data_IF_360141319360
#
_entry.id   IF_360141319360
#
_cell.length_a   1.000
_cell.length_b   1.000
_cell.length_c   1.000
_cell.angle_alpha   90.00
_cell.angle_beta   90.00
_cell.angle_gamma   90.00
#
_symmetry.space_group_name_H-M   'P 1'
#
loop_
_entity.id
_entity.type
_entity.pdbx_description
1 polymer ?
#
# COMPACT_ATOMS: atom_id res chain seq x y z
N UNK A 1 4.74 18.34 -1.62
CA UNK A 1 4.69 17.18 -1.21
C UNK A 1 3.39 17.16 -0.66
N UNK A 2 2.81 15.65 -1.08
CA UNK A 2 1.54 14.89 -0.24
C UNK A 2 2.02 13.72 1.15
N UNK A 3 1.96 13.86 1.89
CA UNK A 3 2.29 13.01 3.10
C UNK A 3 1.74 11.77 2.73
N UNK A 4 2.74 10.64 2.61
CA UNK A 4 2.72 9.09 2.36
C UNK A 4 3.12 8.90 3.53
N UNK A 5 3.41 7.73 3.73
CA UNK A 5 3.12 6.64 4.86
C UNK A 5 3.76 5.56 3.83
N UNK A 6 4.87 5.04 4.09
CA UNK A 6 5.22 3.30 3.76
C UNK A 6 4.42 2.48 4.32
N UNK A 7 4.42 1.36 3.72
CA UNK A 7 3.81 0.03 4.35
C UNK A 7 4.73 -1.28 4.15
N UNK A 8 5.32 -1.40 4.95
CA UNK A 8 5.99 -2.44 4.71
C UNK A 8 5.71 -4.26 5.80
N UNK A 9 6.10 -4.82 5.69
CA UNK A 9 6.10 -6.96 5.92
C UNK A 9 7.10 -7.37 5.88
N UNK A 10 7.92 -7.64 7.73
CA UNK A 10 9.41 -8.04 7.82
C UNK A 10 10.08 -7.09 6.60
N UNK A 11 10.03 -5.42 6.89
CA UNK A 11 11.14 -4.89 5.87
C UNK A 11 11.03 -4.48 4.72
N UNK A 12 10.34 -5.44 3.92
CA UNK A 12 9.88 -5.44 2.39
C UNK A 12 8.08 -4.10 2.27
N UNK A 13 8.93 -3.67 1.00
CA UNK A 13 7.65 -2.39 0.78
C UNK A 13 6.77 -3.28 0.41
N UNK A 14 5.27 -2.98 0.65
CA UNK A 14 4.00 -3.50 0.05
C UNK A 14 3.02 -2.33 -0.41
N UNK A 15 3.72 -1.16 -0.11
CA UNK A 15 2.84 -0.32 -0.84
C UNK A 15 3.07 1.39 -0.06
N UNK A 16 2.42 2.39 -0.05
CA UNK A 16 2.28 3.31 0.16
C UNK A 16 0.53 3.69 0.25
N UNK A 17 0.54 4.46 1.79
CA UNK A 17 -0.91 4.85 1.90
C UNK A 17 -0.70 6.30 2.69
N UNK A 18 -1.91 6.79 1.71
CA UNK A 18 -1.95 8.23 1.68
C UNK A 18 -3.44 9.29 2.14
N UNK A 19 -3.76 9.79 2.34
CA UNK A 19 -5.12 10.77 2.28
C UNK A 19 -5.23 11.40 1.20
N UNK A 20 -6.09 11.35 0.05
CA UNK A 20 -6.39 12.10 -0.50
C UNK A 20 -6.73 13.62 -0.29
N UNK A 21 -7.40 14.38 -1.15
CA UNK A 21 -7.78 16.00 -1.33
C UNK A 21 -9.08 15.66 -0.12
N UNK A 22 -10.12 14.69 -0.42
CA UNK A 22 -11.26 14.65 0.55
C UNK A 22 -11.39 13.87 1.82
N UNK A 23 -9.71 13.62 2.01
CA UNK A 23 -9.54 12.76 3.72
C UNK A 23 -10.02 10.97 3.14
N UNK A 24 -10.19 10.69 2.37
CA UNK A 24 -9.98 9.56 2.13
C UNK A 24 -8.63 8.84 2.22
N UNK A 25 -8.51 7.43 3.25
CA UNK A 25 -7.40 6.92 3.12
C UNK A 25 -7.36 5.92 1.67
N UNK A 26 -5.52 6.12 0.96
CA UNK A 26 -5.91 5.44 0.02
C UNK A 26 -4.60 4.81 0.26
N UNK A 27 -4.62 3.49 -0.40
CA UNK A 27 -3.80 2.30 -0.81
C UNK A 27 -3.08 1.65 -1.82
N UNK A 28 -1.86 1.97 -2.55
CA UNK A 28 -1.37 1.21 -3.44
C UNK A 28 -0.23 0.38 -3.18
N UNK A 29 -0.42 -0.40 -3.72
CA UNK A 29 0.71 -1.36 -4.12
C UNK A 29 1.81 -1.57 -4.72
N UNK A 30 3.19 -1.69 -4.05
CA UNK A 30 4.14 -1.75 -4.68
C UNK A 30 4.20 -2.93 -6.06
N UNK A 31 4.90 -2.17 -6.86
CA UNK A 31 4.92 -3.47 -8.29
C UNK A 31 5.35 -4.15 -8.05
N UNK A 32 6.82 -4.22 -7.45
CA UNK A 32 8.02 -5.78 -6.95
C UNK A 32 6.46 -6.38 -5.88
N UNK A 33 6.28 -5.97 -5.14
CA UNK A 33 5.16 -6.62 -4.04
C UNK A 33 3.83 -7.17 -5.05
N UNK A 34 3.67 -6.91 -5.84
CA UNK A 34 2.34 -7.52 -6.81
C UNK A 34 2.63 -8.48 -7.83
N UNK A 35 4.27 -8.50 -8.23
CA UNK A 35 4.92 -9.14 -9.22
C UNK A 35 5.63 -10.57 -8.27
N UNK A 36 6.19 -9.84 -6.86
CA UNK A 36 6.56 -11.51 -6.18
C UNK A 36 5.73 -12.02 -4.82
N UNK A 37 4.73 -11.07 -4.53
CA UNK A 37 3.97 -11.44 -3.47
C UNK A 37 2.17 -11.68 -3.86
N UNK A 38 1.80 -12.84 -3.80
CA UNK A 38 -0.02 -12.63 -3.89
C UNK A 38 -0.52 -12.30 -2.88
N UNK A 39 -0.31 -11.89 -1.35
CA UNK A 39 -0.36 -11.78 -0.18
C UNK A 39 -1.05 -10.18 -0.29
N UNK A 40 -2.48 -10.03 -0.56
CA UNK A 40 -2.77 -8.64 -0.14
C UNK A 40 -2.57 -8.35 1.51
N UNK A 41 -2.28 -6.68 1.59
CA UNK A 41 -2.92 -6.63 3.17
C UNK A 41 -3.92 -6.97 3.90
N UNK A 42 -5.16 -7.33 3.42
CA UNK A 42 -6.49 -7.47 4.39
C UNK A 42 -6.93 -8.15 3.04
N UNK A 43 -7.90 -9.41 3.12
CA UNK A 43 -8.65 -9.56 2.66
C UNK A 43 -10.01 -8.92 1.58
N UNK A 44 -10.12 -7.48 2.50
CA UNK A 44 -10.83 -6.43 2.17
C UNK A 44 -10.15 -5.44 1.25
N UNK A 45 -8.98 -5.62 1.01
CA UNK A 45 -8.06 -4.76 0.11
C UNK A 45 -7.60 -5.78 -1.02
N UNK A 46 -7.58 -6.32 -1.91
CA UNK A 46 -7.48 -6.57 -3.20
C UNK A 46 -6.06 -6.55 -4.00
N UNK A 47 -5.49 -7.15 -4.64
CA UNK A 47 -3.90 -6.88 -5.26
C UNK A 47 -4.31 -6.30 -6.26
#
# INVERSE_FOLDING_TARGET
MRDHLQVKIDGKLVGQLWLDERKNFCLQYDTDWLQNSRLPLSLSLPL
#
